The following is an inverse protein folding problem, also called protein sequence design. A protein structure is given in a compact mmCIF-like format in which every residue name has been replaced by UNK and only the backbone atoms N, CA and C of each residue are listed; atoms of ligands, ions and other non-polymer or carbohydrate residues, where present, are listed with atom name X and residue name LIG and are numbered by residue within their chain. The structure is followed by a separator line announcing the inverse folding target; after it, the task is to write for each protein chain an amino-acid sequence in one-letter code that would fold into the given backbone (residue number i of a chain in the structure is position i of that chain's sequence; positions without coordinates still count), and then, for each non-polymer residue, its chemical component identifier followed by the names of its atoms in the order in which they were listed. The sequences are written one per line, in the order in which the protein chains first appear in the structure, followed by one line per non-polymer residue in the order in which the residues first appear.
data_IF_517100155596
#
_entry.id   IF_517100155596
#
_cell.length_a   1.000
_cell.length_b   1.000
_cell.length_c   1.000
_cell.angle_alpha   90.00
_cell.angle_beta   90.00
_cell.angle_gamma   90.00
#
_symmetry.space_group_name_H-M   'P 1'
#
loop_
_entity.id
_entity.type
_entity.pdbx_description
1 polymer ?
#
# COMPACT_ATOMS: atom_id res chain seq x y z
N UNK A 1 -21.93 -22.81 -1.56
CA UNK A 1 -21.38 -21.99 -1.49
C UNK A 1 -20.63 -21.58 -1.07
N UNK A 2 -19.81 -20.50 -1.19
CA UNK A 2 -18.80 -19.89 -0.13
C UNK A 2 -18.91 -18.65 -0.16
N UNK A 3 -18.92 -18.02 1.09
CA UNK A 3 -19.06 -16.85 1.17
C UNK A 3 -18.48 -15.46 0.64
N UNK A 4 -19.36 -14.14 -0.05
CA UNK A 4 -18.44 -13.01 -0.74
C UNK A 4 -18.08 -12.81 1.01
N UNK A 5 -16.19 -12.77 0.82
CA UNK A 5 -15.47 -11.89 1.97
C UNK A 5 -15.63 -10.18 1.68
N UNK A 6 -15.84 -9.62 2.29
CA UNK A 6 -15.75 -8.37 2.24
C UNK A 6 -14.69 -7.50 1.53
N UNK A 7 -13.09 -7.79 1.95
CA UNK A 7 -12.16 -8.01 1.23
C UNK A 7 -12.17 -8.10 0.21
N UNK A 8 -12.82 -8.99 -0.44
CA UNK A 8 -12.96 -9.21 -2.06
C UNK A 8 -13.74 -8.77 -2.83
N UNK A 9 -14.87 -8.19 -2.34
CA UNK A 9 -15.37 -6.41 -3.11
C UNK A 9 -14.81 -5.62 -2.41
N UNK A 10 -14.04 -4.92 -1.72
CA UNK A 10 -13.29 -4.36 -1.37
C UNK A 10 -12.51 -3.34 -2.13
N UNK A 11 -12.97 -2.07 -3.31
CA UNK A 11 -11.96 -1.65 -4.27
C UNK A 11 -11.19 -0.65 -3.78
N UNK A 12 -11.85 -0.15 -2.61
CA UNK A 12 -11.12 1.12 -1.77
C UNK A 12 -10.09 0.72 -0.77
N UNK A 13 -9.28 -0.59 -0.58
CA UNK A 13 -7.97 -0.35 0.05
C UNK A 13 -7.11 0.08 -0.02
N UNK A 14 -6.96 1.21 -0.84
CA UNK A 14 -5.87 2.16 -0.90
C UNK A 14 -6.20 3.37 -0.44
N UNK A 15 -7.52 3.78 -0.05
CA UNK A 15 -8.30 4.53 0.84
C UNK A 15 -7.84 4.17 2.07
N UNK A 16 -8.29 3.09 2.41
CA UNK A 16 -7.81 2.73 3.77
C UNK A 16 -6.49 2.61 4.16
N UNK A 17 -5.47 2.02 3.48
CA UNK A 17 -3.76 2.37 3.88
C UNK A 17 -3.64 3.48 3.89
N UNK A 18 -3.86 4.36 3.69
CA UNK A 18 -3.95 6.07 3.37
C UNK A 18 -4.20 6.41 4.65
N UNK A 19 -5.48 6.32 5.15
CA UNK A 19 -5.93 6.86 6.18
C UNK A 19 -5.48 5.96 7.65
N UNK A 20 -5.43 4.98 7.47
CA UNK A 20 -4.30 3.73 8.56
C UNK A 20 -3.33 4.38 8.83
N UNK A 21 -2.20 5.34 7.35
CA UNK A 21 -1.14 5.76 7.61
C UNK A 21 -1.44 7.12 8.50
N UNK A 22 -2.48 7.66 7.91
CA UNK A 22 -3.08 9.17 8.95
C UNK A 22 -2.83 9.13 10.42
N UNK A 23 -3.52 7.36 10.58
CA UNK A 23 -4.17 7.37 12.29
C UNK A 23 -2.70 6.89 12.60
N UNK A 24 -1.87 6.65 12.10
CA UNK A 24 -0.19 6.05 12.64
C UNK A 24 0.59 6.84 13.01
N UNK A 25 0.42 7.91 12.18
CA UNK A 25 1.66 9.31 11.83
C UNK A 25 0.51 10.25 12.72
N UNK A 26 -0.21 10.81 12.42
CA UNK A 26 -1.00 11.66 13.15
C UNK A 26 -2.27 12.17 14.08
N UNK A 27 -2.29 10.35 14.94
CA UNK A 27 -3.49 10.00 15.53
C UNK A 27 -4.95 10.45 15.30
N UNK A 28 -5.19 10.29 13.41
CA UNK A 28 -6.71 10.43 13.77
C UNK A 28 -7.33 9.56 14.12
N UNK A 29 -8.67 10.09 14.60
CA UNK A 29 -9.37 9.50 15.17
C UNK A 29 -10.35 8.42 13.94
N UNK A 30 -11.07 7.47 14.61
CA UNK A 30 -12.38 6.75 13.53
C UNK A 30 -13.05 7.32 13.05
N UNK A 31 -13.55 9.11 13.64
CA UNK A 31 -14.69 9.59 13.45
C UNK A 31 -13.89 10.18 12.29
N UNK A 32 -12.76 10.95 12.95
CA UNK A 32 -12.10 11.67 11.37
C UNK A 32 -11.90 10.66 10.04
N UNK A 33 -11.29 9.60 10.41
CA UNK A 33 -11.01 9.08 9.27
C UNK A 33 -12.38 8.22 8.59
N UNK A 34 -13.72 8.13 8.98
CA UNK A 34 -14.64 7.92 8.24
C UNK A 34 -15.30 9.45 7.44
N UNK A 35 -15.42 10.29 8.48
CA UNK A 35 -15.62 11.61 7.33
C UNK A 35 -14.70 11.82 7.05
N UNK A 36 -13.33 11.81 7.09
CA UNK A 36 -12.64 11.82 5.28
C UNK A 36 -12.61 11.01 4.05
N UNK A 37 -13.33 9.82 4.43
CA UNK A 37 -13.36 8.54 3.56
C UNK A 37 -14.93 8.92 3.00
N UNK A 38 -15.69 9.48 3.67
CA UNK A 38 -17.31 9.66 2.73
C UNK A 38 -16.55 10.87 2.20
N UNK A 39 -16.24 12.25 2.51
CA UNK A 39 -15.88 13.33 1.38
C UNK A 39 -15.23 12.48 0.29
N UNK A 40 -14.08 12.17 0.71
CA UNK A 40 -13.65 11.11 -1.10
C UNK A 40 -14.19 11.13 -1.52
N UNK A 41 -14.76 10.15 -1.00
CA UNK A 41 -16.06 9.24 -2.17
C UNK A 41 -17.21 10.34 -2.55
N UNK A 42 -17.64 11.34 -1.98
CA UNK A 42 -18.30 12.41 -2.55
C UNK A 42 -17.61 13.76 -3.75
N UNK A 43 -16.60 13.37 -3.25
CA UNK A 43 -15.62 14.50 -4.11
C UNK A 43 -15.29 13.40 -5.66
N UNK A 44 -14.45 12.43 -5.71
CA UNK A 44 -13.77 11.89 -6.76
C UNK A 44 -14.84 11.93 -7.99
N UNK A 45 -15.93 11.64 -7.65
CA UNK A 45 -16.48 11.64 -8.79
C UNK A 45 -17.14 12.65 -9.77
N UNK A 46 -16.47 13.90 -8.96
CA UNK A 46 -17.06 15.04 -9.51
C UNK A 46 -15.59 15.27 -10.16
N UNK A 47 -14.91 15.48 -9.34
CA UNK A 47 -13.30 16.04 -9.74
C UNK A 47 -12.27 14.97 -10.94
N UNK A 48 -12.65 14.17 -10.80
CA UNK A 48 -12.14 13.08 -11.39
C UNK A 48 -13.03 11.23 -12.00
N UNK A 49 -13.83 11.99 -13.08
CA UNK A 49 -15.16 10.82 -13.14
C UNK A 49 -14.49 9.72 -13.68
N UNK A 50 -13.26 9.93 -14.41
CA UNK A 50 -12.38 8.69 -14.90
C UNK A 50 -11.60 7.81 -14.27
N UNK A 51 -10.87 8.57 -13.20
CA UNK A 51 -10.38 7.67 -11.95
C UNK A 51 -11.23 7.43 -11.07
N UNK A 52 -12.50 8.14 -11.27
CA UNK A 52 -13.50 6.60 -9.83
C UNK A 52 -13.97 6.08 -11.02
N UNK A 53 -14.44 6.46 -11.87
CA UNK A 53 -14.57 4.86 -12.76
C UNK A 53 -13.56 3.79 -12.79
N UNK A 54 -12.52 4.20 -13.34
CA UNK A 54 -11.27 2.87 -12.67
C UNK A 54 -11.47 2.01 -11.36
N UNK A 55 -11.23 3.15 -10.53
CA UNK A 55 -11.55 2.72 -9.05
C UNK A 55 -12.65 1.54 -9.02
N UNK A 56 -13.90 2.19 -9.29
CA UNK A 56 -15.13 1.23 -8.74
C UNK A 56 -15.46 0.24 -9.84
N UNK A 57 -14.66 0.02 -10.94
CA UNK A 57 -14.00 -1.36 -11.23
C UNK A 57 -13.13 -1.81 -11.38
N UNK A 58 -12.12 -1.65 -10.27
CA UNK A 58 -10.95 -2.30 -10.30
C UNK A 58 -9.99 -2.17 -11.47
N UNK A 59 -10.32 -1.44 -11.83
CA UNK A 59 -9.32 -1.27 -13.35
C UNK A 59 -7.53 -0.30 -13.05
N UNK A 60 -7.47 -0.09 -12.32
CA UNK A 60 -6.38 0.86 -11.93
C UNK A 60 -5.70 0.29 -10.69
N UNK A 61 -4.26 0.86 -10.32
CA UNK A 61 -3.40 0.70 -9.33
C UNK A 61 -3.53 1.41 -8.22
N UNK A 62 -4.81 2.45 -8.17
CA UNK A 62 -4.76 3.12 -7.13
C UNK A 62 -3.22 4.10 -7.11
N UNK A 63 -2.47 4.22 -7.54
CA UNK A 63 -1.23 5.42 -7.01
C UNK A 63 -1.75 6.38 -7.64
N UNK A 64 -2.17 7.15 -8.13
CA UNK A 64 -2.72 8.39 -8.60
C UNK A 64 -3.65 8.59 -7.19
N UNK A 65 -4.53 8.06 -7.00
CA UNK A 65 -5.27 8.23 -5.97
C UNK A 65 -4.54 8.66 -4.27
N UNK A 66 -3.19 7.40 -4.13
CA UNK A 66 -2.86 7.26 -2.74
C UNK A 66 -1.92 9.00 -3.02
N UNK A 67 -1.50 9.57 -4.27
CA UNK A 67 -0.77 10.44 -3.89
C UNK A 67 -1.74 11.42 -3.88
N UNK A 68 -2.45 11.27 -4.75
CA UNK A 68 -3.59 12.52 -4.47
C UNK A 68 -3.90 12.56 -2.96
N UNK A 69 -4.54 11.50 -2.53
CA UNK A 69 -4.95 12.10 -1.09
C UNK A 69 -3.58 12.22 -0.04
N UNK A 70 -2.40 11.95 0.03
CA UNK A 70 -1.26 12.34 0.48
C UNK A 70 -1.52 13.47 0.32
N UNK A 71 -1.25 13.99 -1.07
CA UNK A 71 -0.99 15.32 -1.40
C UNK A 71 -2.18 16.60 -0.58
N UNK A 72 -3.36 15.96 -0.73
CA UNK A 72 -4.51 16.64 -0.22
C UNK A 72 -4.92 17.03 1.22
N UNK A 73 -4.58 16.00 1.92
CA UNK A 73 -4.91 15.38 2.99
C UNK A 73 -3.63 15.46 3.94
N UNK A 74 -2.23 14.51 3.60
CA UNK A 74 -1.29 14.51 4.40
C UNK A 74 -0.44 15.73 4.42
N UNK A 75 -0.27 16.25 3.70
CA UNK A 75 0.67 17.58 3.49
C UNK A 75 -0.26 18.70 4.86
N UNK A 76 -1.79 18.97 4.89
CA UNK A 76 -1.97 19.55 6.15
C UNK A 76 -1.96 18.92 6.90
N UNK A 77 -1.56 17.71 7.28
CA UNK A 77 -0.93 17.32 8.03
C UNK A 77 0.06 16.71 9.37
N UNK A 78 0.74 18.13 8.30
CA UNK A 78 2.25 17.72 8.60
C UNK A 78 3.17 16.76 8.25
N UNK A 79 2.68 15.71 6.64
CA UNK A 79 3.20 14.64 6.52
C UNK A 79 4.02 15.16 5.41
N UNK A 80 5.34 14.71 5.18
CA UNK A 80 6.13 14.58 4.02
C UNK A 80 6.43 13.42 3.40
N UNK A 81 6.44 13.07 2.11
CA UNK A 81 6.13 11.67 1.39
C UNK A 81 7.11 11.85 0.26
N UNK A 82 7.56 11.06 -0.32
CA UNK A 82 8.07 10.72 -1.64
C UNK A 82 8.02 8.94 -1.77
N UNK A 83 8.15 8.76 -3.40
CA UNK A 83 8.37 7.93 -4.36
C UNK A 83 9.52 7.32 -4.55
N UNK A 84 10.72 6.67 -3.46
CA UNK A 84 11.58 6.27 -4.45
C UNK A 84 12.17 5.57 -5.55
N UNK A 85 10.94 4.89 -5.97
CA UNK A 85 11.08 4.30 -7.61
C UNK A 85 9.73 4.10 -8.37
N UNK A 86 9.09 5.77 -8.24
CA UNK A 86 8.42 6.34 -9.24
C UNK A 86 8.22 6.04 -10.17
N UNK A 87 9.62 6.15 -10.94
CA UNK A 87 9.94 5.76 -12.42
C UNK A 87 9.82 4.20 -12.68
N UNK A 88 9.85 3.28 -12.12
CA UNK A 88 9.91 1.97 -12.45
C UNK A 88 9.12 1.14 -12.87
N UNK A 89 8.89 0.69 -14.26
CA UNK A 89 8.47 0.06 -15.18
C UNK A 89 8.49 -1.48 -15.39
N UNK A 90 7.49 -2.27 -14.42
CA UNK A 90 7.73 -4.04 -14.21
C UNK A 90 8.23 -4.71 -15.95
N UNK A 91 7.60 -4.75 -16.47
CA UNK A 91 7.74 -4.94 -18.07
C UNK A 91 9.45 -4.54 -18.35
N UNK A 92 9.86 -3.86 -18.58
CA UNK A 92 11.14 -3.48 -18.83
C UNK A 92 12.18 -3.99 -17.95
N UNK A 93 11.26 -3.89 -16.50
CA UNK A 93 12.39 -3.80 -15.29
C UNK A 93 13.75 -2.62 -15.38
N UNK A 94 12.70 -1.58 -15.33
CA UNK A 94 13.81 -0.26 -15.51
C UNK A 94 12.96 1.00 -14.27
N UNK A 95 14.40 1.27 -13.72
CA UNK A 95 15.58 0.80 -13.48
C UNK A 95 15.12 -0.31 -12.84
N UNK A 96 16.66 -0.84 -12.67
CA UNK A 96 16.25 -2.50 -11.93
C UNK A 96 16.53 -2.17 -10.56
N UNK A 97 15.28 -2.83 -10.22
CA UNK A 97 15.34 -3.00 -8.84
C UNK A 97 15.40 -4.76 -7.94
N UNK A 98 16.24 -4.44 -6.78
CA UNK A 98 16.57 -5.79 -6.13
C UNK A 98 15.40 -5.99 -4.82
N UNK A 99 14.77 -7.58 -4.88
CA UNK A 99 14.12 -7.01 -3.40
C UNK A 99 14.81 -6.39 -2.39
N UNK A 100 16.20 -6.96 -2.15
CA UNK A 100 16.80 -7.11 -1.23
C UNK A 100 16.64 -5.26 -0.61
N UNK A 101 17.19 -4.12 -1.99
CA UNK A 101 17.45 -3.10 -1.73
C UNK A 101 15.88 -2.76 -1.21
N UNK A 102 14.96 -2.89 -1.92
CA UNK A 102 13.39 -2.22 -0.93
C UNK A 102 13.39 -2.71 0.28
N UNK A 103 13.82 -3.85 0.68
CA UNK A 103 13.57 -4.49 2.15
C UNK A 103 14.52 -3.09 3.10
N UNK A 104 15.98 -3.63 2.17
CA UNK A 104 16.54 -2.72 3.30
C UNK A 104 16.58 -0.90 3.37
N UNK A 105 15.51 -0.30 2.60
CA UNK A 105 15.45 1.10 2.24
C UNK A 105 14.26 1.05 3.36
N UNK A 106 12.74 0.53 3.07
CA UNK A 106 12.04 0.11 4.29
C UNK A 106 11.98 -0.34 5.59
N UNK A 107 13.28 -0.76 5.62
CA UNK A 107 13.68 -1.13 7.51
C UNK A 107 14.45 -0.25 7.94
N UNK A 108 15.06 0.82 6.98
CA UNK A 108 15.77 2.02 7.30
C UNK A 108 15.78 3.04 7.55
N UNK A 109 14.33 2.80 6.71
CA UNK A 109 13.36 4.24 6.89
C UNK A 109 12.21 4.49 8.27
N UNK A 110 11.99 3.41 8.52
CA UNK A 110 10.98 3.13 9.69
C UNK A 110 11.86 2.82 10.45
N UNK A 111 13.15 2.00 10.93
CA UNK A 111 14.18 2.80 11.93
C UNK A 111 14.79 3.68 12.16
N UNK A 112 14.55 4.69 11.80
CA UNK A 112 15.71 5.81 11.65
C UNK A 112 14.52 6.75 12.60
N UNK A 113 13.49 6.75 12.74
CA UNK A 113 12.11 7.35 13.59
C UNK A 113 11.33 6.87 13.74
N UNK A 114 10.98 5.63 14.86
CA UNK A 114 9.99 5.07 15.24
C UNK A 114 8.75 5.54 15.79
N UNK A 115 8.23 5.58 15.11
CA UNK A 115 6.45 6.37 15.29
C UNK A 115 6.34 7.94 14.60
N UNK A 116 7.27 8.13 13.84
CA UNK A 116 7.12 9.13 13.43
C UNK A 116 7.31 8.87 11.20
N UNK A 117 7.49 7.73 11.25
CA UNK A 117 7.72 7.32 9.82
C UNK A 117 7.33 6.31 9.59
N UNK A 118 6.47 5.68 8.32
CA UNK A 118 5.72 4.44 7.80
C UNK A 118 6.28 4.35 6.22
N UNK A 119 5.69 3.37 5.52
CA UNK A 119 5.57 3.13 4.02
C UNK A 119 4.11 2.89 3.59
N UNK A 120 3.76 3.78 3.09
CA UNK A 120 2.71 2.89 2.13
C UNK A 120 2.74 1.95 1.00
N UNK A 121 2.22 1.02 0.83
CA UNK A 121 3.01 0.29 -0.40
C UNK A 121 1.69 -0.74 -1.24
N UNK A 122 1.76 -1.30 -2.34
CA UNK A 122 1.09 -1.91 -3.11
C UNK A 122 2.12 -3.79 -2.91
N UNK A 123 1.05 -4.64 -2.71
CA UNK A 123 1.30 -6.14 -3.37
C UNK A 123 0.48 -6.69 -4.18
N UNK A 124 1.14 -7.61 -4.75
CA UNK A 124 -0.11 -8.82 -5.28
C UNK A 124 0.10 -10.01 -5.40
N UNK A 125 -0.77 -10.73 -4.11
CA UNK A 125 -0.65 -11.99 -4.18
C UNK A 125 -1.35 -12.82 -4.89
N UNK A 126 -0.79 -14.02 -5.28
CA UNK A 126 -1.04 -15.05 -6.06
C UNK A 126 -0.92 -16.43 -5.47
N UNK A 127 -1.93 -17.02 -6.11
CA UNK A 127 -1.93 -18.55 -5.44
C UNK A 127 -1.54 -19.65 -6.52
N UNK A 128 -0.57 -20.54 -6.79
CA UNK A 128 -0.40 -21.54 -7.92
C UNK A 128 -1.30 -22.49 -7.80
N UNK A 129 -1.85 -22.83 -9.06
CA UNK A 129 -1.33 -22.27 -10.38
C UNK A 129 -1.62 -20.98 -11.17
N UNK A 130 -2.12 -20.38 -10.46
CA UNK A 130 -3.49 -19.39 -11.12
C UNK A 130 -2.20 -18.14 -11.47
N UNK A 131 -2.36 -17.38 -13.20
CA UNK A 131 -1.24 -16.56 -13.69
C UNK A 131 -1.64 -15.20 -13.38
N UNK A 132 -3.07 -14.79 -12.92
CA UNK A 132 -3.52 -13.63 -12.31
C UNK A 132 -3.40 -13.59 -10.47
N UNK A 133 -3.01 -12.21 -10.14
CA UNK A 133 -3.58 -12.01 -8.61
C UNK A 133 -4.78 -12.59 -8.31
N UNK A 134 -4.59 -13.46 -6.86
CA UNK A 134 -6.02 -13.41 -6.01
C UNK A 134 -6.08 -12.39 -4.97
N UNK A 135 -5.37 -11.43 -4.84
CA UNK A 135 -5.53 -10.65 -4.59
C UNK A 135 -4.75 -9.15 -5.05
N UNK A 136 -4.97 -7.88 -5.20
CA UNK A 136 -4.15 -6.86 -5.16
C UNK A 136 -4.40 -5.72 -3.75
N UNK A 137 -3.12 -5.86 -2.91
CA UNK A 137 -3.75 -4.97 -1.99
C UNK A 137 -2.98 -3.82 -1.53
N UNK A 138 -3.19 -2.65 -1.02
CA UNK A 138 -2.76 -1.29 -0.47
C UNK A 138 -2.56 -1.90 1.18
N UNK A 139 -1.35 -1.19 1.54
CA UNK A 139 -1.27 -1.48 2.93
C UNK A 139 0.16 -0.53 3.47
N UNK A 140 -0.10 -0.42 5.17
CA UNK A 140 0.59 0.31 5.68
C UNK A 140 1.79 -0.60 6.62
N UNK A 141 3.19 -0.08 6.35
CA UNK A 141 4.16 -0.45 7.05
C UNK A 141 3.60 -0.17 8.41
N UNK A 142 3.69 -1.56 9.38
CA UNK A 142 3.65 -0.91 11.10
C UNK A 142 5.03 -0.74 11.57
N UNK A 143 5.91 -2.05 12.06
CA UNK A 143 7.44 -1.86 12.57
C UNK A 143 8.09 -3.19 12.06
N UNK A 144 9.06 -3.13 11.78
CA UNK A 144 10.18 -4.36 11.73
C UNK A 144 10.33 -5.05 12.86
N UNK A 145 10.22 -6.42 12.96
CA UNK A 145 10.96 -7.44 14.16
C UNK A 145 11.99 -8.17 13.59
N UNK A 146 13.20 -8.26 13.90
CA UNK A 146 14.38 -8.83 13.09
C UNK A 146 14.04 -9.03 11.27
N UNK A 147 13.93 -10.16 10.59
CA UNK A 147 13.60 -9.67 9.26
C UNK A 147 12.17 -10.38 9.14
N UNK A 148 11.12 -9.76 9.62
CA UNK A 148 9.93 -9.59 9.48
C UNK A 148 8.92 -8.28 9.63
N UNK A 149 8.64 -8.09 8.90
CA UNK A 149 7.83 -6.46 8.61
C UNK A 149 6.35 -6.80 9.00
N UNK A 150 5.74 -5.89 10.21
CA UNK A 150 4.54 -6.38 10.16
C UNK A 150 3.79 -5.52 9.25
N UNK A 151 2.65 -5.78 9.23
CA UNK A 151 1.58 -4.47 8.36
C UNK A 151 0.56 -4.57 9.43
N UNK A 152 0.31 -3.07 9.09
CA UNK A 152 -1.06 -2.13 9.95
C UNK A 152 -2.30 -2.15 9.62
N UNK A 153 -2.74 -3.25 8.73
CA UNK A 153 -4.10 -3.54 7.82
C UNK A 153 -4.78 -4.45 8.94
N UNK A 154 -6.24 -3.75 8.57
CA UNK A 154 -7.03 -5.06 9.38
C UNK A 154 -8.42 -5.73 8.87
N UNK A 155 -7.95 -6.56 7.56
CA UNK A 155 -8.04 -7.66 7.22
C UNK A 155 -8.29 -9.16 7.75
N UNK A 156 -9.90 -9.01 8.50
CA UNK A 156 -9.82 -10.43 9.38
C UNK A 156 -10.09 -11.76 8.84
N UNK A 157 -9.52 -11.88 7.25
CA UNK A 157 -9.43 -13.01 6.64
C UNK A 157 -8.78 -13.43 7.23
N UNK A 158 -9.10 -15.17 7.34
CA UNK A 158 -7.79 -16.64 7.84
C UNK A 158 -6.89 -16.39 6.84
N UNK A 159 -6.88 -15.86 6.01
CA UNK A 159 -6.02 -16.01 4.34
C UNK A 159 -5.12 -14.39 4.26
N UNK A 160 -5.35 -13.53 5.51
CA UNK A 160 -5.00 -12.26 4.89
C UNK A 160 -3.28 -12.09 5.74
N UNK A 161 -2.55 -11.54 4.64
CA UNK A 161 -1.19 -11.28 4.87
C UNK A 161 -0.97 -10.22 6.06
N UNK A 162 -0.29 -10.28 7.41
CA UNK A 162 -0.18 -10.03 8.44
C UNK A 162 1.40 -9.50 8.31
N UNK A 163 2.31 -9.85 7.91
CA UNK A 163 3.40 -9.49 7.40
C UNK A 163 4.45 -10.38 6.41
N UNK A 164 5.36 -9.54 6.01
CA UNK A 164 6.13 -10.22 4.88
C UNK A 164 7.77 -10.29 5.53
N UNK A 165 8.35 -11.39 5.03
CA UNK A 165 9.32 -11.61 5.87
C UNK A 165 10.35 -11.17 4.67
N UNK A 166 11.93 -11.24 5.15
CA UNK A 166 13.07 -10.91 3.98
C UNK A 166 13.29 -11.92 3.23
N UNK A 167 12.90 -11.73 1.81
CA UNK A 167 12.96 -12.33 1.05
C UNK A 167 11.48 -13.08 0.45
N UNK A 168 10.81 -13.15 1.00
CA UNK A 168 8.87 -13.32 1.23
C UNK A 168 8.33 -13.11 -0.31
N UNK A 169 9.11 -12.03 -1.02
CA UNK A 169 8.58 -11.16 -2.17
C UNK A 169 9.77 -11.23 -3.16
N UNK A 170 8.77 -10.93 -4.47
CA UNK A 170 9.36 -10.47 -5.68
C UNK A 170 8.98 -9.26 -6.03
N UNK A 171 9.63 -8.29 -6.99
CA UNK A 171 9.50 -7.39 -7.64
C UNK A 171 8.87 -7.00 -8.81
N UNK A 172 8.82 -8.34 -9.49
CA UNK A 172 8.35 -8.88 -10.94
C UNK A 172 7.84 -10.64 -11.03
N UNK A 173 6.61 -10.47 -11.77
CA UNK A 173 5.98 -11.49 -11.08
C UNK A 173 6.61 -13.13 -12.36
N UNK A 174 7.82 -12.68 -13.24
CA UNK A 174 8.27 -13.02 -13.76
C UNK A 174 9.49 -14.17 -13.45
N UNK A 175 10.03 -13.50 -12.24
CA UNK A 175 10.91 -13.88 -11.49
C UNK A 175 10.96 -14.65 -9.92
N UNK A 176 9.65 -14.60 -10.20
CA UNK A 176 8.74 -15.30 -8.90
C UNK A 176 9.27 -16.29 -8.32
N UNK A 177 10.31 -16.64 -7.52
CA UNK A 177 11.11 -17.82 -7.19
C UNK A 177 9.56 -19.06 -6.54
N UNK A 178 10.17 -20.26 -6.90
CA UNK A 178 9.06 -21.41 -6.25
C UNK A 178 8.41 -20.98 -5.07
N UNK A 179 7.61 -21.11 -4.29
CA UNK A 179 6.62 -20.52 -2.99
C UNK A 179 6.60 -19.40 -2.81
N UNK A 180 7.07 -18.48 -3.82
CA UNK A 180 6.96 -16.99 -3.47
C UNK A 180 5.71 -16.83 -4.16
N UNK A 181 5.11 -15.74 -3.41
CA UNK A 181 3.24 -15.69 -3.58
C UNK A 181 3.50 -14.40 -3.84
N UNK A 182 4.21 -13.82 -3.13
CA UNK A 182 4.09 -12.08 -3.05
C UNK A 182 4.64 -11.00 -3.76
N UNK A 183 4.30 -10.37 -4.62
CA UNK A 183 5.26 -9.33 -5.51
C UNK A 183 4.97 -8.20 -4.93
N UNK A 184 5.56 -7.31 -4.58
CA UNK A 184 5.71 -6.06 -4.01
C UNK A 184 5.79 -5.23 -5.21
N UNK A 185 5.26 -4.01 -5.37
CA UNK A 185 5.29 -3.11 -6.95
C UNK A 185 6.46 -1.77 -6.26
N UNK A 186 7.37 -1.86 -7.07
CA UNK A 186 7.79 -0.57 -6.38
C UNK A 186 7.57 0.85 -7.07
N UNK A 187 7.06 1.34 -7.63
CA UNK A 187 5.98 1.93 -8.12
C UNK A 187 5.16 2.84 -7.03
N UNK A 188 4.38 1.23 -6.76
CA UNK A 188 3.59 1.76 -5.73
C UNK A 188 3.82 2.04 -4.33
N UNK A 189 5.38 2.44 -4.01
CA UNK A 189 5.95 2.50 -2.56
C UNK A 189 5.88 3.77 -2.38
N UNK A 190 5.30 4.35 -1.17
CA UNK A 190 5.27 5.49 -0.33
C UNK A 190 6.23 5.57 0.65
N UNK A 191 7.43 6.23 0.78
CA UNK A 191 7.86 6.52 2.01
C UNK A 191 7.27 7.64 2.75
N UNK A 192 6.40 7.68 3.72
CA UNK A 192 6.23 9.09 4.99
C UNK A 192 6.34 9.54 5.99
N UNK A 193 6.65 10.66 6.22
CA UNK A 193 7.49 10.92 7.84
C UNK A 193 6.47 11.98 8.13
N UNK A 194 6.34 12.24 9.40
CA UNK A 194 5.73 13.57 10.37
C UNK A 194 6.43 14.26 10.43
N UNK A 195 6.97 15.30 9.42
CA UNK A 195 7.78 16.77 10.48
C UNK A 195 7.29 17.04 11.39
N UNK A 196 8.84 17.06 12.21
CA UNK A 196 8.40 18.14 13.48
C UNK A 196 7.93 19.22 13.05
N UNK A 197 7.17 19.77 14.02
CA UNK A 197 6.68 20.96 14.66
C UNK A 197 7.48 21.91 15.49
#
# INVERSE_FOLDING_TARGET
MQPFYQGKLDVFCAIYAVLNAFQKLSGISVWQAKSLLMEILLRLPEENPQGWRACVRNETDYIWLVAELLQTYGTNMGLAWHRPWADYAEERNEPAVIPGDIWTTMAEWTARHPGSRTAVFRFRRYIPPRELPVVCHWTVADRFMGDTLFLFDASKEESAVHFLDRGGFAVRRAVVPSGCQIVLEPAAIFLLERQAV
#
